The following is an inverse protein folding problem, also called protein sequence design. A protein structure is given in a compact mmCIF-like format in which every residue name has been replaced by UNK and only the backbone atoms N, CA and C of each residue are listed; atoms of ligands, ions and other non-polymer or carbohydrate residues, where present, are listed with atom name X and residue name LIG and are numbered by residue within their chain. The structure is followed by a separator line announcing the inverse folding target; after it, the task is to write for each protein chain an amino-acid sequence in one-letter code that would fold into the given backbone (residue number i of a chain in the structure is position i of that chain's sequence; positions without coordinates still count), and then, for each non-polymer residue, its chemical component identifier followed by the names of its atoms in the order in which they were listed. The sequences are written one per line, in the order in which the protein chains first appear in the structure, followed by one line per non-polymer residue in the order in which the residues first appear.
data_IF_805479207855
#
_entry.id   IF_805479207855
#
_cell.length_a   1.000
_cell.length_b   1.000
_cell.length_c   1.000
_cell.angle_alpha   90.00
_cell.angle_beta   90.00
_cell.angle_gamma   90.00
#
_symmetry.space_group_name_H-M   'P 1'
#
loop_
_entity.id
_entity.type
_entity.pdbx_description
1 polymer ?
#
# COMPACT_ATOMS: atom_id res chain seq x y z
N UNK A 1 -0.47 -13.60 -11.54
CA UNK A 1 -0.17 -12.67 -10.25
C UNK A 1 1.34 -12.33 -10.93
N UNK A 2 1.13 -11.05 -10.98
CA UNK A 2 2.92 -10.36 -11.60
C UNK A 2 3.56 -10.68 -10.13
N UNK A 3 4.99 -10.05 -10.51
CA UNK A 3 6.06 -10.08 -9.62
C UNK A 3 6.10 -9.13 -8.45
N UNK A 4 5.28 -7.67 -8.53
CA UNK A 4 5.22 -6.88 -7.79
C UNK A 4 3.99 -7.39 -6.98
N UNK A 5 2.74 -7.81 -7.41
CA UNK A 5 1.51 -8.36 -6.79
C UNK A 5 2.20 -9.33 -5.77
N UNK A 6 2.79 -10.03 -6.05
CA UNK A 6 3.61 -11.47 -5.25
C UNK A 6 4.30 -10.52 -4.31
N UNK A 7 5.71 -9.67 -4.43
CA UNK A 7 6.05 -8.95 -3.58
C UNK A 7 5.19 -7.72 -2.59
N UNK A 8 4.36 -7.03 -2.83
CA UNK A 8 3.52 -6.58 -2.03
C UNK A 8 2.17 -7.28 -1.38
N UNK A 9 1.95 -8.46 -1.46
CA UNK A 9 0.83 -9.73 -1.10
C UNK A 9 1.82 -10.23 0.27
N UNK A 10 2.92 -10.44 -0.22
CA UNK A 10 3.78 -11.08 1.04
C UNK A 10 4.15 -10.29 2.09
N UNK A 11 4.66 -9.08 1.84
CA UNK A 11 4.34 -7.73 3.09
C UNK A 11 3.36 -7.09 3.53
N UNK A 12 2.32 -7.19 2.45
CA UNK A 12 1.14 -6.73 2.83
C UNK A 12 -0.33 -8.13 3.11
N UNK A 13 -0.17 -8.09 4.84
CA UNK A 13 -1.02 -9.15 5.35
C UNK A 13 -2.75 -8.98 4.49
N UNK A 14 -3.31 -10.22 3.90
CA UNK A 14 -4.31 -10.36 3.66
C UNK A 14 -5.07 -10.25 5.12
N UNK A 15 -6.09 -9.12 5.15
CA UNK A 15 -6.94 -8.75 5.97
C UNK A 15 -8.04 -9.44 6.40
N UNK A 16 -8.27 -9.95 7.52
CA UNK A 16 -9.72 -10.91 8.07
C UNK A 16 -9.81 -10.66 9.45
N UNK A 17 -10.41 -9.45 9.92
CA UNK A 17 -10.72 -8.75 10.88
C UNK A 17 -11.52 -9.89 11.68
N UNK A 18 -12.39 -10.96 11.27
CA UNK A 18 -13.52 -11.46 12.05
C UNK A 18 -12.87 -12.90 11.28
N UNK A 19 -12.70 -14.06 11.82
CA UNK A 19 -12.23 -15.40 11.58
C UNK A 19 -13.30 -16.12 11.27
N UNK A 20 -14.19 -15.76 12.23
CA UNK A 20 -15.69 -16.95 12.50
C UNK A 20 -17.14 -16.34 11.33
N UNK A 21 -16.37 -14.99 10.78
CA UNK A 21 -17.72 -14.56 9.99
C UNK A 21 -16.90 -15.30 8.36
N UNK A 22 -18.11 -15.80 7.85
CA UNK A 22 -18.01 -16.20 6.44
C UNK A 22 -17.75 -14.80 5.25
N UNK A 23 -16.15 -15.44 4.78
CA UNK A 23 -15.69 -14.45 4.03
C UNK A 23 -14.72 -13.59 4.71
N UNK A 24 -14.29 -12.62 3.82
CA UNK A 24 -13.24 -11.67 4.39
C UNK A 24 -13.30 -10.72 5.43
N UNK A 25 -13.25 -10.29 6.36
CA UNK A 25 -13.86 -9.16 7.04
C UNK A 25 -13.24 -8.31 7.44
N UNK A 26 -13.44 -6.54 7.23
CA UNK A 26 -12.64 -5.56 7.06
C UNK A 26 -12.09 -5.89 8.52
N UNK A 27 -10.59 -5.03 8.85
CA UNK A 27 -9.60 -5.07 10.08
C UNK A 27 -9.56 -3.52 10.27
N UNK A 28 -9.32 -2.71 11.51
CA UNK A 28 -8.63 -2.08 12.09
C UNK A 28 -7.43 -1.64 11.82
N UNK A 29 -6.23 -0.74 11.09
CA UNK A 29 -4.84 -0.69 11.10
C UNK A 29 -4.38 0.51 12.09
N UNK A 30 -3.41 -0.03 12.41
CA UNK A 30 -2.55 0.55 13.65
C UNK A 30 -3.11 2.30 13.98
N UNK A 31 -3.04 2.64 12.58
CA UNK A 31 -3.54 4.44 12.02
C UNK A 31 -4.61 4.53 12.64
N UNK A 32 -5.67 3.48 13.39
CA UNK A 32 -7.44 3.57 13.42
C UNK A 32 -8.19 3.35 12.77
N UNK A 33 -7.50 2.89 11.02
CA UNK A 33 -8.17 2.93 9.84
C UNK A 33 -9.04 1.72 9.50
N UNK A 34 -10.09 1.31 9.24
CA UNK A 34 -10.35 0.20 8.82
C UNK A 34 -10.31 -0.30 7.18
N UNK A 35 -9.70 -1.21 7.24
CA UNK A 35 -8.94 -1.52 6.05
C UNK A 35 -9.39 -2.70 5.87
N UNK A 36 -9.41 -3.85 4.24
CA UNK A 36 -9.44 -4.72 3.92
C UNK A 36 -8.72 -5.09 2.59
N UNK A 37 -8.92 -6.31 2.61
CA UNK A 37 -8.12 -7.18 1.22
C UNK A 37 -7.02 -6.86 1.71
N UNK A 38 -5.60 -6.19 0.95
CA UNK A 38 -4.48 -6.29 1.15
C UNK A 38 -4.21 -4.84 2.07
N UNK A 39 -4.94 -4.37 2.23
CA UNK A 39 -4.52 -2.69 2.96
C UNK A 39 -5.69 -1.53 2.33
N UNK A 40 -6.46 -1.94 2.04
CA UNK A 40 -7.20 -0.79 0.97
C UNK A 40 -8.45 0.15 1.99
N UNK A 41 -8.19 0.66 2.60
CA UNK A 41 -9.13 1.70 3.04
C UNK A 41 -10.46 1.48 2.88
N UNK A 42 -10.92 1.00 3.66
CA UNK A 42 -12.62 1.09 3.80
C UNK A 42 -13.50 2.68 3.70
N UNK A 43 -14.69 3.02 2.92
CA UNK A 43 -14.93 4.21 2.49
C UNK A 43 -16.37 3.97 2.29
N UNK A 44 -16.88 5.17 2.85
CA UNK A 44 -17.96 5.47 3.02
C UNK A 44 -19.06 5.67 1.84
N UNK A 45 -20.36 6.02 2.00
CA UNK A 45 -20.96 6.65 0.62
C UNK A 45 -20.20 8.10 0.20
N UNK A 46 -19.47 8.78 1.17
CA UNK A 46 -19.05 10.26 0.39
C UNK A 46 -17.88 10.24 0.13
N UNK A 47 -16.88 8.61 0.75
CA UNK A 47 -15.96 8.43 0.27
C UNK A 47 -14.51 8.85 1.56
N UNK A 48 -15.21 8.94 2.02
CA UNK A 48 -14.63 8.96 3.09
C UNK A 48 -13.80 8.27 4.29
N UNK A 49 -12.61 8.07 4.40
CA UNK A 49 -11.86 6.58 5.62
C UNK A 49 -13.15 6.47 6.45
N UNK A 50 -13.28 5.21 6.81
CA UNK A 50 -13.94 4.80 7.89
C UNK A 50 -12.97 4.32 9.32
N UNK A 51 -13.05 5.33 10.60
CA UNK A 51 -12.40 5.59 11.28
C UNK A 51 -12.98 5.23 12.83
N UNK A 52 -12.24 4.29 13.72
CA UNK A 52 -12.04 4.00 14.65
C UNK A 52 -13.33 2.77 15.19
N UNK A 53 -13.32 1.97 16.57
CA UNK A 53 -13.71 0.96 17.00
C UNK A 53 -15.07 1.44 17.17
N UNK A 54 -15.99 2.10 16.96
CA UNK A 54 -17.35 2.52 17.51
C UNK A 54 -18.29 2.26 16.14
N UNK A 55 -17.22 2.27 15.00
CA UNK A 55 -17.73 2.72 13.42
C UNK A 55 -17.48 1.09 12.97
N UNK A 56 -16.86 0.03 13.76
CA UNK A 56 -16.92 -1.09 13.59
C UNK A 56 -17.52 -1.73 12.39
N UNK A 57 -19.47 -1.56 12.79
CA UNK A 57 -20.37 -1.89 12.29
C UNK A 57 -20.56 -0.59 10.98
N UNK A 58 -20.52 0.02 11.22
CA UNK A 58 -20.29 0.36 9.58
C UNK A 58 -19.25 0.70 8.40
N UNK A 59 -17.97 -0.19 8.98
CA UNK A 59 -16.79 -0.40 7.99
C UNK A 59 -17.79 -1.67 7.12
N UNK A 60 -17.78 -3.00 8.12
CA UNK A 60 -18.51 -3.87 7.75
C UNK A 60 -19.61 -3.90 6.76
N UNK A 61 -20.43 -2.36 6.83
CA UNK A 61 -21.98 -2.25 5.58
C UNK A 61 -20.48 -1.88 4.46
N UNK A 62 -19.90 -1.17 4.67
CA UNK A 62 -19.16 -0.32 3.46
C UNK A 62 -18.25 -1.66 2.60
N UNK A 63 -17.59 -2.64 3.68
CA UNK A 63 -16.70 -3.46 3.21
C UNK A 63 -17.26 -4.34 2.07
N UNK A 64 -16.38 -4.10 0.53
CA UNK A 64 -16.48 -5.16 -0.82
C UNK A 64 -15.74 -6.00 -1.00
N UNK A 65 -14.81 -5.92 -0.08
CA UNK A 65 -13.73 -7.21 -0.51
C UNK A 65 -14.26 -8.62 0.52
N UNK A 66 -14.55 -9.70 -0.07
CA UNK A 66 -14.85 -10.25 0.73
C UNK A 66 -13.67 -12.28 0.52
N UNK A 67 -13.24 -11.61 -0.55
CA UNK A 67 -12.52 -13.01 -0.96
C UNK A 67 -11.27 -12.60 -1.50
N UNK A 68 -10.86 -13.78 -1.36
CA UNK A 68 -9.36 -13.83 -1.84
C UNK A 68 -8.97 -13.40 -2.84
N UNK A 69 -9.78 -13.59 -3.71
CA UNK A 69 -9.77 -13.21 -5.26
C UNK A 69 -10.15 -11.44 -5.72
N UNK A 70 -11.33 -11.10 -4.87
CA UNK A 70 -11.63 -9.97 -4.92
C UNK A 70 -10.15 -8.56 -4.24
N UNK A 71 -9.77 -9.20 -3.04
CA UNK A 71 -8.45 -8.69 -2.69
C UNK A 71 -7.35 -8.63 -3.45
N UNK A 72 -7.10 -9.36 -4.89
CA UNK A 72 -6.08 -9.78 -4.85
C UNK A 72 -5.76 -8.55 -6.43
N UNK A 73 -7.94 -8.67 -6.71
CA UNK A 73 -8.21 -8.14 -7.84
C UNK A 73 -7.84 -6.40 -7.17
N UNK A 74 -8.40 -5.93 -6.51
CA UNK A 74 -8.00 -4.86 -5.70
C UNK A 74 -6.73 -4.40 -5.54
N UNK A 75 -6.10 -5.34 -5.18
CA UNK A 75 -4.15 -5.03 -4.54
C UNK A 75 -3.89 -4.60 -6.58
N UNK A 76 -4.17 -5.40 -7.23
CA UNK A 76 -3.84 -5.03 -8.61
C UNK A 76 -4.34 -3.77 -9.26
N UNK A 77 -5.42 -3.42 -9.05
CA UNK A 77 -5.92 -2.30 -9.37
C UNK A 77 -5.41 -0.92 -8.87
N UNK A 78 -4.94 -1.13 -7.55
CA UNK A 78 -4.18 0.05 -6.60
C UNK A 78 -2.94 0.13 -7.32
N UNK A 79 -2.18 -1.11 -7.20
CA UNK A 79 -0.92 -1.13 -7.57
C UNK A 79 -0.57 -0.62 -8.99
N UNK A 80 -1.61 -0.48 -9.71
CA UNK A 80 -1.52 -0.09 -11.41
C UNK A 80 -1.41 1.35 -10.75
N UNK A 81 -2.35 2.24 -9.85
CA UNK A 81 -2.79 3.54 -10.10
C UNK A 81 -1.17 3.75 -9.00
N UNK A 82 -0.34 3.06 -8.19
CA UNK A 82 0.75 3.77 -8.14
C UNK A 82 1.75 3.91 -8.88
N UNK A 83 1.38 2.43 -9.80
CA UNK A 83 2.99 2.43 -11.15
C UNK A 83 2.70 3.66 -11.78
N UNK A 84 1.24 4.09 -12.06
CA UNK A 84 1.16 4.96 -12.96
C UNK A 84 1.73 6.58 -12.49
N UNK A 85 1.53 6.67 -11.16
CA UNK A 85 2.28 7.79 -10.67
C UNK A 85 3.35 8.10 -10.51
N UNK A 86 4.12 6.80 -10.68
CA UNK A 86 5.67 6.73 -10.65
C UNK A 86 6.39 6.87 -11.83
N UNK A 87 5.16 6.56 -12.42
CA UNK A 87 5.68 7.23 -14.58
C UNK A 87 5.85 8.23 -14.45
N UNK A 88 4.59 8.91 -13.72
CA UNK A 88 4.52 10.31 -13.84
C UNK A 88 5.89 11.37 -13.40
N UNK A 89 6.71 10.73 -12.61
CA UNK A 89 7.58 11.10 -12.21
C UNK A 89 8.65 10.92 -13.13
N UNK A 90 9.03 10.70 -14.50
CA UNK A 90 9.52 10.06 -15.59
C UNK A 90 11.29 9.88 -15.23
N UNK A 91 10.94 9.12 -14.12
CA UNK A 91 12.55 8.30 -13.75
C UNK A 91 13.25 8.06 -14.87
N UNK A 92 14.63 7.85 -14.86
CA UNK A 92 15.49 6.69 -15.93
C UNK A 92 16.04 5.89 -14.80
N UNK A 93 15.05 4.76 -15.22
CA UNK A 93 15.10 3.61 -13.73
C UNK A 93 14.55 2.21 -14.59
N UNK A 94 15.33 0.98 -13.77
CA UNK A 94 14.66 -0.10 -15.30
C UNK A 94 13.63 -0.87 -13.99
N UNK A 95 12.73 -1.76 -14.45
CA UNK A 95 11.54 -2.50 -13.77
C UNK A 95 11.59 -2.60 -12.48
N UNK A 96 12.99 -3.26 -11.60
CA UNK A 96 12.94 -3.62 -10.92
C UNK A 96 13.06 -2.48 -9.81
N UNK A 97 13.84 -1.25 -10.46
CA UNK A 97 13.91 -0.08 -9.48
C UNK A 97 12.67 0.34 -9.22
N UNK A 98 11.48 0.28 -10.63
CA UNK A 98 10.38 0.58 -10.93
C UNK A 98 9.43 0.39 -9.92
N UNK A 99 9.32 -1.10 -9.64
CA UNK A 99 8.66 -2.08 -8.70
C UNK A 99 8.71 -1.69 -7.76
N UNK A 100 9.93 -1.73 -6.75
CA UNK A 100 10.72 -0.99 -5.72
C UNK A 100 10.12 -0.01 -5.34
N UNK A 101 9.50 1.24 -6.39
CA UNK A 101 9.14 2.70 -5.70
C UNK A 101 7.62 2.46 -5.91
N UNK A 102 7.45 1.42 -6.74
CA UNK A 102 5.86 1.29 -6.91
C UNK A 102 5.46 0.82 -5.44
N UNK A 103 5.76 -0.14 -5.02
CA UNK A 103 6.22 -1.12 -3.37
C UNK A 103 6.05 0.17 -2.43
N UNK A 104 7.28 0.82 -2.11
CA UNK A 104 7.27 2.04 -1.65
C UNK A 104 6.17 3.15 -1.41
N UNK A 105 5.80 3.66 -2.83
CA UNK A 105 4.29 4.30 -2.93
C UNK A 105 3.39 4.00 -2.31
N UNK A 106 2.96 2.38 -2.49
CA UNK A 106 1.51 1.71 -1.77
C UNK A 106 1.71 1.50 -0.28
N UNK A 107 3.48 1.28 0.14
CA UNK A 107 3.33 1.16 1.79
C UNK A 107 3.28 2.80 2.58
N UNK A 108 3.71 4.16 1.86
CA UNK A 108 3.98 5.01 2.74
C UNK A 108 3.55 6.34 2.13
N UNK A 109 2.49 5.83 1.30
CA UNK A 109 2.22 6.90 0.27
C UNK A 109 3.13 7.94 -0.99
N UNK A 110 2.27 8.13 -1.95
CA UNK A 110 2.91 8.75 -3.35
C UNK A 110 3.45 10.24 -2.41
N UNK A 111 2.86 10.86 -1.87
CA UNK A 111 3.23 12.09 -1.33
C UNK A 111 4.96 11.97 -0.70
N UNK A 112 4.46 10.97 0.10
CA UNK A 112 5.89 10.79 0.73
C UNK A 112 7.46 10.21 -0.18
N UNK A 113 6.92 9.98 -1.22
CA UNK A 113 8.02 9.24 -2.33
C UNK A 113 8.67 10.48 -2.36
N UNK A 114 7.27 11.64 -3.15
CA UNK A 114 7.69 12.71 -3.95
C UNK A 114 8.38 13.79 -2.77
N UNK A 115 8.11 13.39 -1.65
CA UNK A 115 9.44 14.52 -0.57
C UNK A 115 10.61 13.65 -0.04
N UNK A 116 10.40 12.97 -0.35
CA UNK A 116 11.67 11.41 0.06
C UNK A 116 13.11 11.87 -0.44
N UNK A 117 14.29 11.96 0.76
CA UNK A 117 15.39 11.95 0.62
C UNK A 117 15.76 10.93 -0.95
N UNK A 118 15.21 9.24 -0.78
CA UNK A 118 15.36 8.62 -2.00
C UNK A 118 15.09 8.58 -2.99
N UNK A 119 14.00 9.91 -3.21
CA UNK A 119 14.04 10.41 -4.77
C UNK A 119 14.44 11.33 -5.42
N UNK A 120 15.45 12.18 -3.90
CA UNK A 120 16.31 13.24 -4.90
C UNK A 120 17.21 12.60 -4.98
N UNK A 121 17.57 11.28 -4.04
CA UNK A 121 19.15 10.79 -4.41
C UNK A 121 18.91 9.97 -5.69
N UNK A 122 18.13 9.27 -6.59
CA UNK A 122 17.61 9.19 -7.53
C UNK A 122 17.49 10.04 -8.83
N UNK A 123 17.19 11.05 -9.00
CA UNK A 123 17.05 12.36 -9.57
C UNK A 123 18.41 12.77 -10.03
N UNK A 124 19.17 12.44 -9.13
CA UNK A 124 21.10 13.46 -9.03
C UNK A 124 21.80 11.57 -9.53
N UNK A 125 21.14 10.85 -10.06
CA UNK A 125 21.92 9.18 -9.95
C UNK A 125 22.67 9.21 -8.87
N UNK A 126 22.79 9.44 -7.55
CA UNK A 126 23.39 9.19 -6.87
C UNK A 126 23.78 7.77 -7.00
N UNK A 127 25.36 7.17 -5.85
CA UNK A 127 25.27 5.97 -5.95
C UNK A 127 24.45 4.79 -5.69
N UNK A 128 24.22 3.79 -6.16
CA UNK A 128 23.67 2.87 -5.26
C UNK A 128 24.05 2.73 -3.74
N UNK A 129 24.77 2.97 -2.85
CA UNK A 129 24.74 2.98 -1.34
C UNK A 129 24.32 3.76 -1.33
N UNK A 130 24.11 5.10 -1.36
CA UNK A 130 23.27 6.37 -0.87
C UNK A 130 21.58 5.67 -0.79
N UNK A 131 21.41 5.28 -2.22
CA UNK A 131 20.43 5.01 -2.19
C UNK A 131 19.66 3.85 -1.67
N UNK A 132 20.14 2.67 -0.88
CA UNK A 132 20.16 1.40 -0.19
C UNK A 132 19.62 1.94 0.88
N UNK A 133 20.91 3.07 1.52
CA UNK A 133 20.95 3.91 2.83
C UNK A 133 19.17 4.83 3.04
N UNK A 134 19.35 5.29 2.02
CA UNK A 134 17.75 6.28 1.79
C UNK A 134 16.75 5.12 2.13
N UNK A 135 16.75 3.90 1.42
CA UNK A 135 15.79 2.87 1.51
C UNK A 135 15.29 2.20 3.10
N UNK A 136 16.62 2.01 3.54
CA UNK A 136 16.36 1.13 5.02
C UNK A 136 16.27 2.53 5.91
N UNK A 137 16.43 3.68 5.79
CA UNK A 137 15.91 4.62 6.78
C UNK A 137 14.50 4.61 7.15
N UNK A 138 13.81 4.43 5.87
CA UNK A 138 12.12 3.91 5.70
C UNK A 138 12.07 2.85 6.82
N UNK A 139 12.21 1.51 6.96
CA UNK A 139 12.29 0.65 7.21
C UNK A 139 12.07 1.10 8.79
N UNK A 140 13.31 1.64 9.32
CA UNK A 140 13.51 2.22 10.62
C UNK A 140 12.62 2.87 11.28
N UNK A 141 12.17 3.79 10.46
CA UNK A 141 11.52 5.68 10.65
C UNK A 141 10.09 5.34 10.60
N UNK A 142 9.56 4.17 10.85
CA UNK A 142 8.19 3.88 11.28
C UNK A 142 7.02 3.68 10.45
N UNK A 143 7.67 3.37 8.93
CA UNK A 143 7.64 3.33 7.86
C UNK A 143 6.50 1.95 8.11
N UNK A 144 5.42 1.51 7.48
CA UNK A 144 5.08 -0.07 7.18
C UNK A 144 6.22 -0.63 7.08
N UNK A 145 6.49 -1.92 7.69
CA UNK A 145 7.27 -2.76 7.12
C UNK A 145 5.92 -4.14 6.49
#
# INVERSE_FOLDING_TARGET
MTVLEQLVSHYESLHDGDLHEIGLQPKMCPAGFWTEGYGRLVRDEKGNPIKGMPNKSKAAKFSVIHTVEQALKALAEDLSDYSNRVNSLKLTINQTQHDALTSFSYNVGFQALKDSSLLALIKVKASPVRIDIAFRAWNKGGGKV
#
